data_IF_887470451106
#
_entry.id   IF_887470451106
#
_cell.length_a   1.000
_cell.length_b   1.000
_cell.length_c   1.000
_cell.angle_alpha   90.00
_cell.angle_beta   90.00
_cell.angle_gamma   90.00
#
_symmetry.space_group_name_H-M   'P 1'
#
loop_
_entity.id
_entity.type
_entity.pdbx_description
1 polymer ?
#
# COMPACT_ATOMS: atom_id res chain seq x y z
N UNK A 1 4.78 -16.86 2.13
CA UNK A 1 4.96 -16.57 3.65
C UNK A 1 3.33 -17.03 3.96
N UNK A 2 4.56 -18.43 5.14
CA UNK A 2 3.70 -19.23 5.69
C UNK A 2 3.04 -18.36 6.88
N UNK A 3 2.25 -18.92 7.59
CA UNK A 3 1.29 -18.14 9.27
C UNK A 3 2.50 -18.06 9.84
N UNK A 4 3.45 -18.90 10.39
CA UNK A 4 4.28 -18.61 11.30
C UNK A 4 5.02 -17.52 10.38
N UNK A 5 5.50 -17.31 9.42
CA UNK A 5 6.20 -16.13 8.72
C UNK A 5 5.39 -14.93 8.91
N UNK A 6 4.25 -14.77 8.88
CA UNK A 6 3.26 -13.36 9.32
C UNK A 6 3.63 -13.50 10.96
N UNK A 7 3.41 -14.47 11.72
CA UNK A 7 3.12 -13.82 13.16
C UNK A 7 4.71 -13.69 13.08
N UNK A 8 6.10 -14.25 12.74
CA UNK A 8 6.98 -13.44 13.11
C UNK A 8 7.21 -12.24 12.38
N UNK A 9 7.03 -11.60 11.48
CA UNK A 9 6.72 -10.19 11.29
C UNK A 9 6.15 -9.29 12.32
N UNK A 10 5.09 -10.09 12.88
CA UNK A 10 4.00 -8.83 13.54
C UNK A 10 4.76 -9.56 14.85
N UNK A 11 5.30 -9.79 15.52
CA UNK A 11 6.27 -9.83 16.97
C UNK A 11 7.44 -9.10 16.83
N UNK A 12 8.51 -8.83 15.46
CA UNK A 12 9.45 -8.00 15.12
C UNK A 12 8.73 -6.86 15.26
N UNK A 13 7.45 -6.54 14.62
CA UNK A 13 6.91 -4.98 14.54
C UNK A 13 6.38 -4.94 16.43
N UNK A 14 6.14 -5.59 16.69
CA UNK A 14 5.33 -5.49 17.65
C UNK A 14 6.21 -4.88 18.98
N UNK A 15 7.45 -5.39 18.83
CA UNK A 15 8.57 -5.59 19.64
C UNK A 15 9.39 -4.31 19.74
N UNK A 16 9.52 -3.89 18.23
CA UNK A 16 10.28 -2.21 17.34
C UNK A 16 9.48 -1.41 18.30
N UNK A 17 7.66 -1.65 18.30
CA UNK A 17 7.02 -0.88 18.69
C UNK A 17 6.90 -0.45 20.27
N UNK A 18 7.33 -1.12 21.11
CA UNK A 18 7.51 -1.28 22.68
C UNK A 18 9.24 -0.88 22.74
N UNK A 19 10.40 -1.00 21.47
CA UNK A 19 11.40 -0.12 21.88
C UNK A 19 11.36 1.00 21.51
N UNK A 20 10.62 1.35 20.82
CA UNK A 20 10.61 2.79 20.22
C UNK A 20 9.71 3.85 21.40
N UNK A 21 9.13 3.06 22.30
CA UNK A 21 7.93 3.43 23.69
C UNK A 21 9.53 3.61 24.60
N UNK A 22 10.40 2.87 24.79
CA UNK A 22 11.99 2.81 25.47
C UNK A 22 12.46 4.01 25.33
N UNK A 23 12.60 4.30 23.92
CA UNK A 23 13.90 4.85 23.21
C UNK A 23 13.17 6.45 24.02
N UNK A 24 11.90 6.45 23.48
CA UNK A 24 11.01 7.64 23.96
C UNK A 24 11.27 8.13 25.20
N UNK A 25 11.03 6.57 26.07
CA UNK A 25 11.18 7.39 27.57
C UNK A 25 12.97 7.63 28.09
N UNK A 26 13.72 7.70 27.24
CA UNK A 26 15.21 7.57 27.58
C UNK A 26 15.55 9.26 26.91
N UNK A 27 14.88 9.71 25.94
CA UNK A 27 15.34 10.80 24.91
C UNK A 27 15.00 11.87 25.55
N UNK A 28 14.90 13.11 25.48
CA UNK A 28 15.14 14.82 25.87
C UNK A 28 14.15 14.88 24.97
N UNK A 29 12.52 15.20 25.34
CA UNK A 29 11.97 15.90 25.25
C UNK A 29 10.81 14.48 24.87
N UNK A 30 10.86 13.43 25.58
CA UNK A 30 10.40 12.24 24.76
C UNK A 30 8.89 12.17 25.80
N UNK A 31 7.90 11.63 25.26
CA UNK A 31 6.98 11.10 26.33
C UNK A 31 7.62 10.38 27.57
N UNK A 32 7.26 11.08 28.76
CA UNK A 32 7.88 10.18 30.21
C UNK A 32 6.67 10.33 30.97
N UNK A 33 5.82 10.98 31.06
CA UNK A 33 4.54 10.74 32.28
C UNK A 33 3.73 9.48 32.08
N UNK A 34 3.56 9.02 33.35
CA UNK A 34 3.55 7.10 32.97
C UNK A 34 1.82 6.66 32.25
N UNK A 35 1.02 8.02 32.42
CA UNK A 35 -0.31 7.36 31.84
C UNK A 35 -0.41 7.62 30.38
N UNK A 36 0.60 8.50 29.96
CA UNK A 36 0.96 9.05 28.28
C UNK A 36 1.33 7.78 27.90
N UNK A 37 2.80 7.08 28.74
CA UNK A 37 3.19 5.58 27.68
C UNK A 37 2.58 4.43 28.54
N UNK A 38 1.75 4.65 29.12
CA UNK A 38 0.74 3.07 29.37
C UNK A 38 -0.78 3.43 28.19
N UNK A 39 -0.79 4.76 27.27
CA UNK A 39 -1.94 4.85 26.52
C UNK A 39 -1.30 4.32 25.03
N UNK A 40 0.31 4.92 25.08
CA UNK A 40 1.17 4.91 24.15
C UNK A 40 1.25 3.14 23.90
N UNK A 41 1.40 1.97 24.45
CA UNK A 41 1.45 0.90 25.28
C UNK A 41 0.23 0.23 24.67
N UNK A 42 -0.87 0.58 25.12
CA UNK A 42 -2.18 0.27 25.00
C UNK A 42 -2.36 0.42 23.38
N UNK A 43 -2.21 1.79 22.51
CA UNK A 43 -2.49 1.37 21.22
C UNK A 43 -1.47 0.61 20.49
N UNK A 44 -0.10 0.23 20.92
CA UNK A 44 0.44 -0.75 20.16
C UNK A 44 -0.27 -2.40 20.37
N UNK A 45 -0.91 -2.50 21.38
CA UNK A 45 -1.63 -3.83 21.78
C UNK A 45 -2.58 -3.92 20.93
N UNK A 46 -3.52 -2.63 21.01
CA UNK A 46 -4.56 -2.42 19.93
C UNK A 46 -4.13 -2.83 18.52
N UNK A 47 -3.08 -2.31 18.17
CA UNK A 47 -2.43 -2.36 16.83
C UNK A 47 -2.33 -4.05 16.51
N UNK A 48 -1.87 -4.76 17.41
CA UNK A 48 -1.50 -5.99 17.06
C UNK A 48 -1.98 -7.24 18.29
N UNK A 49 -3.22 -7.75 18.46
CA UNK A 49 -3.82 -7.59 19.28
C UNK A 49 -3.94 -9.46 19.09
N UNK A 50 -3.54 -10.20 18.50
CA UNK A 50 -3.20 -11.30 18.15
C UNK A 50 -2.02 -11.49 18.56
N UNK A 51 -0.78 -10.86 18.74
CA UNK A 51 0.59 -11.11 19.03
C UNK A 51 0.48 -10.79 20.61
N UNK A 52 -0.10 -9.77 20.54
CA UNK A 52 0.04 -8.84 22.27
C UNK A 52 -1.32 -9.60 23.28
N UNK A 53 -1.17 -10.64 23.26
CA UNK A 53 -2.23 -11.92 24.31
C UNK A 53 -1.11 -12.57 24.27
N UNK A 54 0.50 -13.03 23.69
CA UNK A 54 0.91 -13.81 24.39
C UNK A 54 2.01 -12.81 25.12
N UNK A 55 1.94 -11.83 25.72
CA UNK A 55 2.96 -10.74 26.43
C UNK A 55 2.76 -10.37 27.31
N UNK A 56 3.49 -10.56 28.48
CA UNK A 56 3.26 -9.84 29.91
C UNK A 56 3.86 -8.38 29.69
N UNK A 57 3.26 -7.69 29.95
CA UNK A 57 3.77 -6.33 29.99
C UNK A 57 3.80 -5.58 31.39
N UNK A 58 5.15 -4.98 31.78
CA UNK A 58 5.32 -4.86 33.07
C UNK A 58 5.74 -3.33 33.01
N UNK A 59 5.45 -1.92 33.89
CA UNK A 59 5.47 -1.04 33.83
C UNK A 59 6.15 -0.43 35.13
N UNK A 60 7.71 -0.13 35.08
CA UNK A 60 8.64 0.36 35.64
C UNK A 60 8.62 1.66 36.16
N UNK A 61 8.05 2.31 36.90
CA UNK A 61 7.82 3.97 37.62
C UNK A 61 9.24 4.09 38.38
N UNK A 62 9.66 5.53 37.87
CA UNK A 62 10.92 6.63 38.37
C UNK A 62 10.88 6.27 39.86
N UNK A 63 11.86 5.91 40.32
CA UNK A 63 11.52 5.77 41.49
C UNK A 63 12.35 7.80 42.42
N UNK A 64 12.88 8.38 41.70
CA UNK A 64 12.66 9.94 41.88
C UNK A 64 11.92 10.32 41.42
N UNK A 65 10.64 10.57 40.06
CA UNK A 65 10.00 11.02 39.54
C UNK A 65 8.94 10.41 39.86
N UNK A 66 7.37 10.18 40.61
CA UNK A 66 6.76 8.79 40.42
C UNK A 66 5.94 8.84 39.68
N UNK A 67 5.42 10.21 39.01
CA UNK A 67 4.86 10.71 37.80
C UNK A 67 5.43 10.20 36.60
N UNK A 68 6.64 9.65 36.56
CA UNK A 68 7.17 9.48 34.83
C UNK A 68 7.88 7.91 35.12
N UNK A 69 7.75 7.60 33.86
CA UNK A 69 7.82 5.84 33.26
C UNK A 69 9.61 6.11 33.29
N UNK A 70 9.85 4.78 34.02
CA UNK A 70 11.03 4.49 33.92
C UNK A 70 11.90 3.59 32.84
N UNK A 71 10.99 2.38 32.70
CA UNK A 71 10.68 1.77 31.16
C UNK A 71 9.68 0.80 31.09
N UNK A 72 9.10 0.50 30.35
CA UNK A 72 8.44 -0.87 29.78
C UNK A 72 8.84 -1.89 29.63
N UNK A 73 8.72 -3.30 30.24
CA UNK A 73 9.43 -4.62 30.18
C UNK A 73 8.63 -5.39 29.73
N UNK A 74 8.50 -5.89 29.30
CA UNK A 74 7.48 -7.16 28.30
C UNK A 74 8.44 -8.93 28.44
N UNK A 75 7.45 -9.76 28.29
CA UNK A 75 8.46 -11.33 28.85
C UNK A 75 7.27 -11.95 27.86
N UNK A 76 7.34 -13.02 27.24
CA UNK A 76 6.48 -13.93 26.62
C UNK A 76 5.84 -14.89 27.61
N UNK A 77 5.35 -14.81 27.62
CA UNK A 77 4.48 -15.91 28.36
C UNK A 77 4.22 -17.33 28.13
N UNK A 78 3.62 -17.44 27.12
CA UNK A 78 3.59 -18.42 26.25
C UNK A 78 4.12 -18.79 24.96
N UNK A 79 5.56 -19.24 24.76
CA UNK A 79 6.06 -19.19 23.47
C UNK A 79 5.24 -21.10 23.20
N UNK A 80 4.37 -21.93 23.92
CA UNK A 80 4.07 -23.33 23.14
C UNK A 80 2.78 -23.01 22.30
N UNK A 81 1.68 -21.97 23.42
CA UNK A 81 0.48 -21.65 22.63
C UNK A 81 0.96 -21.12 21.10
N UNK A 82 1.17 -20.09 21.72
CA UNK A 82 2.03 -19.02 20.32
C UNK A 82 2.67 -20.19 18.77
N UNK A 83 2.71 -21.27 19.19
CA UNK A 83 3.58 -22.28 17.79
C UNK A 83 2.32 -23.10 17.85
N UNK A 84 1.16 -23.77 18.77
CA UNK A 84 0.43 -24.78 18.67
C UNK A 84 -0.91 -24.51 18.38
N UNK A 85 -1.04 -22.96 18.46
CA UNK A 85 -2.37 -22.64 18.02
C UNK A 85 -2.89 -22.02 16.83
N UNK A 86 -2.12 -23.17 16.18
CA UNK A 86 -2.09 -23.34 14.20
C UNK A 86 -2.98 -24.01 13.78
N UNK A 87 -4.46 -24.34 13.46
CA UNK A 87 -4.74 -24.93 12.49
C UNK A 87 -3.80 -25.61 11.30
N UNK A 88 -4.19 -26.76 11.11
CA UNK A 88 -3.10 -26.80 9.44
C UNK A 88 -3.80 -27.20 8.62
N UNK A 89 -3.43 -26.49 7.42
CA UNK A 89 -3.92 -26.69 6.23
C UNK A 89 -3.53 -27.78 5.20
N UNK A 90 -4.76 -28.63 4.77
CA UNK A 90 -4.38 -29.45 3.98
C UNK A 90 -4.73 -29.05 2.56
N UNK A 91 -3.91 -28.96 1.51
CA UNK A 91 -3.97 -29.02 0.12
C UNK A 91 -4.74 -30.02 -0.60
N UNK A 92 -6.02 -29.86 -1.34
CA UNK A 92 -6.31 -31.42 -1.85
C UNK A 92 -6.31 -30.82 -3.38
N UNK A 93 -5.65 -31.85 -4.07
CA UNK A 93 -5.14 -31.67 -5.85
C UNK A 93 -5.69 -32.85 -6.25
N UNK A 94 -6.75 -32.72 -7.25
CA UNK A 94 -7.01 -34.12 -8.11
C UNK A 94 -6.22 -34.45 -9.63
N UNK A 95 -5.10 -33.46 -9.39
CA UNK A 95 -4.10 -33.73 -10.58
C UNK A 95 -2.76 -34.31 -10.12
N UNK A 96 -2.44 -35.26 -10.59
CA UNK A 96 -1.79 -36.53 -10.14
C UNK A 96 -0.18 -35.98 -10.78
N UNK A 97 0.11 -35.37 -11.33
CA UNK A 97 1.28 -34.22 -12.11
C UNK A 97 2.02 -33.06 -11.34
N UNK A 98 1.11 -32.39 -10.14
CA UNK A 98 1.55 -31.37 -9.87
C UNK A 98 2.63 -31.75 -8.67
N UNK A 99 4.03 -31.16 -8.88
CA UNK A 99 4.74 -31.07 -7.77
C UNK A 99 3.81 -30.21 -6.30
N UNK A 100 4.49 -30.26 -5.67
CA UNK A 100 4.34 -29.99 -4.25
C UNK A 100 4.14 -28.64 -4.37
N UNK A 101 5.17 -27.91 -4.27
CA UNK A 101 5.63 -26.77 -4.94
C UNK A 101 4.58 -25.70 -5.56
N UNK A 102 4.47 -25.89 -6.98
CA UNK A 102 3.82 -25.82 -7.71
C UNK A 102 2.27 -26.20 -7.45
N UNK A 103 1.63 -26.76 -6.75
CA UNK A 103 0.34 -27.26 -6.42
C UNK A 103 0.02 -25.64 -5.04
N UNK A 104 1.33 -25.71 -4.38
CA UNK A 104 1.29 -24.41 -3.26
C UNK A 104 1.45 -22.98 -3.98
N UNK A 105 2.32 -23.04 -5.08
CA UNK A 105 1.67 -21.45 -5.56
C UNK A 105 0.57 -20.74 -6.80
N UNK A 106 -0.19 -21.84 -7.15
CA UNK A 106 -1.71 -21.85 -7.29
C UNK A 106 -2.36 -22.03 -6.77
N UNK A 107 -1.96 -22.07 -5.22
CA UNK A 107 -3.07 -22.05 -4.19
C UNK A 107 -3.06 -20.49 -3.75
N UNK A 108 -1.80 -20.36 -3.83
CA UNK A 108 -1.12 -18.52 -3.67
C UNK A 108 -2.10 -17.83 -4.25
N UNK A 109 -2.84 -18.76 -5.83
CA UNK A 109 -3.05 -17.26 -6.48
C UNK A 109 -4.20 -16.48 -6.17
N UNK A 110 -5.02 -17.92 -5.41
CA UNK A 110 -6.12 -17.12 -4.61
C UNK A 110 -5.99 -15.49 -4.09
N UNK A 111 -4.97 -14.84 -3.60
CA UNK A 111 -4.56 -13.90 -3.03
C UNK A 111 -3.79 -13.08 -4.36
N UNK A 112 -3.69 -13.57 -5.50
CA UNK A 112 -3.59 -12.61 -6.61
C UNK A 112 -5.15 -11.98 -7.02
N UNK A 113 -5.96 -12.93 -7.04
CA UNK A 113 -7.16 -12.53 -7.37
C UNK A 113 -7.85 -11.77 -6.68
N UNK A 114 -7.86 -11.83 -4.76
CA UNK A 114 -8.15 -11.09 -4.31
C UNK A 114 -7.97 -9.45 -4.25
N UNK A 115 -6.60 -10.21 -4.70
CA UNK A 115 -5.82 -8.57 -4.96
C UNK A 115 -6.60 -7.36 -6.21
N UNK A 116 -6.65 -8.70 -7.58
CA UNK A 116 -7.48 -8.15 -8.34
C UNK A 116 -9.00 -7.29 -8.32
N UNK A 117 -9.56 -8.16 -7.57
CA UNK A 117 -10.92 -7.64 -6.90
C UNK A 117 -11.26 -6.56 -6.51
N UNK A 118 -9.98 -6.76 -5.40
CA UNK A 118 -9.80 -5.22 -4.85
C UNK A 118 -9.92 -3.77 -5.28
N UNK A 119 -8.52 -4.18 -6.25
CA UNK A 119 -8.46 -3.26 -7.28
C UNK A 119 -9.25 -2.57 -8.31
N UNK A 120 -10.03 -3.84 -9.01
CA UNK A 120 -11.57 -3.61 -9.66
C UNK A 120 -12.26 -2.07 -8.73
N UNK A 121 -12.43 -3.08 -7.63
CA UNK A 121 -13.63 -2.02 -6.81
C UNK A 121 -13.21 -1.18 -6.51
N UNK A 122 -12.18 -0.65 -6.18
CA UNK A 122 -11.92 0.24 -5.22
C UNK A 122 -10.61 1.54 -6.34
N UNK A 123 -9.80 1.26 -6.83
CA UNK A 123 -9.20 1.72 -7.82
C UNK A 123 -10.16 2.12 -8.56
N UNK A 124 -10.47 1.69 -9.64
CA UNK A 124 -11.07 1.56 -10.51
C UNK A 124 -12.85 1.67 -10.52
N UNK A 125 -13.21 1.53 -9.31
CA UNK A 125 -14.96 2.01 -9.26
C UNK A 125 -15.73 1.36 -10.00
N UNK A 126 -15.37 -0.17 -9.92
CA UNK A 126 -16.19 -0.97 -10.22
C UNK A 126 -17.65 -1.39 -9.61
N UNK A 127 -17.56 -1.03 -8.40
CA UNK A 127 -18.70 -1.20 -7.73
C UNK A 127 -20.29 -0.87 -8.03
N UNK A 128 -20.94 -1.54 -7.81
CA UNK A 128 -22.10 -1.27 -8.98
C UNK A 128 -23.09 -0.06 -7.42
N UNK A 129 -22.53 1.19 -7.41
CA UNK A 129 -22.84 2.10 -6.52
C UNK A 129 -23.70 3.09 -7.00
N UNK A 130 -23.31 3.58 -8.46
CA UNK A 130 -23.97 4.77 -9.52
C UNK A 130 -24.94 3.99 -10.64
N UNK A 131 -25.54 2.77 -10.57
CA UNK A 131 -25.41 2.83 -11.80
C UNK A 131 -26.78 1.67 -12.22
N UNK A 132 -28.03 2.40 -12.47
CA UNK A 132 -29.26 2.09 -12.32
C UNK A 132 -30.13 1.42 -13.31
N UNK A 133 -29.02 1.65 -14.67
CA UNK A 133 -29.55 0.79 -15.98
C UNK A 133 -28.86 -0.49 -15.60
N UNK A 134 -29.05 -1.48 -16.41
CA UNK A 134 -28.59 -2.66 -16.99
C UNK A 134 -27.34 -2.10 -18.08
N UNK A 135 -28.01 -1.39 -19.27
CA UNK A 135 -26.66 -1.16 -19.90
C UNK A 135 -25.79 -0.53 -19.56
N UNK A 136 -25.67 0.40 -18.61
CA UNK A 136 -24.81 1.55 -18.12
C UNK A 136 -23.81 0.72 -17.06
N UNK A 137 -24.77 -0.57 -16.42
CA UNK A 137 -23.46 -1.24 -15.97
C UNK A 137 -22.52 -2.57 -16.73
N UNK A 138 -23.31 -2.49 -17.81
CA UNK A 138 -22.63 -3.46 -19.22
C UNK A 138 -21.01 -2.48 -19.55
N UNK A 139 -21.92 -1.53 -19.54
CA UNK A 139 -20.97 -0.44 -20.43
C UNK A 139 -19.55 0.00 -19.30
N UNK A 140 -20.20 -0.06 -18.10
CA UNK A 140 -18.85 0.50 -16.91
C UNK A 140 -18.17 -0.89 -16.62
N UNK A 141 -18.73 -1.93 -17.06
CA UNK A 141 -18.08 -3.42 -16.30
C UNK A 141 -16.51 -3.57 -17.35
N UNK A 142 -17.20 -3.43 -19.33
CA UNK A 142 -16.76 -3.36 -20.08
C UNK A 142 -15.41 -2.49 -20.34
N UNK A 143 -15.47 -1.35 -19.61
CA UNK A 143 -14.21 -0.27 -19.63
C UNK A 143 -13.78 -0.51 -18.65
N UNK A 144 -14.33 -0.66 -17.61
CA UNK A 144 -13.46 -1.31 -16.20
C UNK A 144 -12.29 -2.47 -16.61
N UNK A 145 -12.87 -3.31 -17.23
CA UNK A 145 -12.34 -4.37 -17.29
C UNK A 145 -10.54 -4.27 -18.32
N UNK A 146 -10.55 -3.18 -19.88
CA UNK A 146 -10.11 -2.57 -20.20
C UNK A 146 -9.17 -1.51 -19.41
N UNK A 147 -9.57 -0.56 -18.57
CA UNK A 147 -8.82 -0.03 -17.71
C UNK A 147 -7.75 -0.99 -16.82
N UNK A 148 -8.24 -2.37 -16.40
CA UNK A 148 -7.86 -3.29 -15.44
C UNK A 148 -6.82 -3.83 -16.45
N UNK A 149 -7.07 -4.25 -17.53
CA UNK A 149 -5.68 -4.54 -18.35
C UNK A 149 -4.42 -3.99 -18.47
N UNK A 150 -4.96 -1.92 -18.51
CA UNK A 150 -3.49 -1.38 -18.87
C UNK A 150 -3.04 -1.28 -17.06
N UNK A 151 -3.85 -1.36 -16.01
CA UNK A 151 -3.04 -1.78 -14.63
C UNK A 151 -2.50 -2.70 -14.60
N UNK A 152 -2.68 -4.02 -14.66
CA UNK A 152 -2.62 -5.10 -14.65
C UNK A 152 -0.80 -4.90 -15.61
N UNK A 153 -1.15 -4.78 -16.76
CA UNK A 153 0.02 -4.76 -17.39
C UNK A 153 1.22 -3.27 -17.03
N UNK A 154 1.41 -2.60 -16.33
CA UNK A 154 2.15 -1.44 -15.69
C UNK A 154 2.36 -2.29 -14.60
N UNK A 155 1.54 -2.85 -13.59
CA UNK A 155 2.06 -3.34 -12.38
C UNK A 155 2.42 -4.98 -12.73
N UNK A 156 2.29 -5.38 -13.52
CA UNK A 156 2.98 -6.84 -14.17
C UNK A 156 4.49 -6.47 -14.62
N UNK A 157 4.82 -5.82 -15.39
CA UNK A 157 5.65 -4.68 -15.49
C UNK A 157 6.97 -4.19 -14.72
N UNK A 158 6.32 -3.36 -13.56
CA UNK A 158 6.81 -2.87 -12.40
C UNK A 158 7.67 -4.21 -11.48
N UNK A 159 6.44 -4.94 -11.10
CA UNK A 159 6.74 -6.57 -10.41
C UNK A 159 7.89 -7.23 -10.96
N UNK A 160 8.57 -7.15 -12.54
CA UNK A 160 9.39 -7.76 -12.90
C UNK A 160 10.73 -7.06 -12.43
N UNK A 161 10.60 -5.73 -12.36
CA UNK A 161 11.71 -4.81 -11.99
C UNK A 161 11.94 -4.26 -10.52
N UNK A 162 11.39 -5.34 -9.69
CA UNK A 162 11.36 -5.29 -8.58
C UNK A 162 10.43 -4.65 -7.68
N UNK A 163 9.13 -3.41 -8.37
CA UNK A 163 8.69 -2.72 -7.69
C UNK A 163 7.11 -3.68 -7.26
N UNK A 164 6.85 -3.62 -6.59
CA UNK A 164 5.33 -4.25 -5.63
C UNK A 164 4.63 -3.41 -4.77
N UNK A 165 4.33 -2.06 -5.86
CA UNK A 165 3.30 -1.12 -5.44
C UNK A 165 1.83 -1.67 -5.95
N UNK A 166 0.93 -1.15 -5.06
CA UNK A 166 -0.15 -0.47 -5.54
C UNK A 166 -0.82 0.18 -6.33
N UNK A 167 -1.78 0.16 -7.08
CA UNK A 167 -2.25 1.27 -8.19
C UNK A 167 -2.37 2.71 -7.64
N UNK A 168 -2.90 3.19 -6.36
CA UNK A 168 -3.14 4.20 -6.03
C UNK A 168 -2.05 4.75 -5.71
N UNK A 169 -0.60 3.94 -4.94
CA UNK A 169 0.48 4.53 -5.14
C UNK A 169 1.25 5.06 -6.55
N UNK A 170 1.20 4.26 -7.43
CA UNK A 170 1.49 4.62 -8.61
C UNK A 170 1.34 5.92 -9.30
N UNK A 171 -0.25 5.88 -9.27
CA UNK A 171 -0.79 7.31 -9.29
C UNK A 171 -0.56 8.33 -8.74
N UNK A 172 -0.06 8.18 -7.45
CA UNK A 172 -0.03 9.31 -6.42
C UNK A 172 1.52 9.75 -6.72
N UNK A 173 2.44 8.78 -6.90
CA UNK A 173 3.76 9.01 -7.49
C UNK A 173 3.28 10.11 -8.86
N UNK A 174 3.15 9.26 -9.87
CA UNK A 174 2.99 9.68 -11.00
C UNK A 174 1.91 11.04 -11.48
N UNK A 175 1.31 11.01 -10.64
CA UNK A 175 0.78 12.33 -10.35
C UNK A 175 1.12 13.80 -9.73
N UNK A 176 2.45 13.96 -9.43
CA UNK A 176 3.53 14.79 -9.14
C UNK A 176 3.93 15.57 -10.45
N UNK A 177 3.68 14.76 -11.89
CA UNK A 177 3.46 14.94 -13.21
C UNK A 177 2.64 15.80 -14.07
N UNK A 178 2.61 16.91 -14.22
CA UNK A 178 1.52 17.56 -14.36
C UNK A 178 1.12 17.95 -15.83
N UNK A 179 0.55 17.78 -17.03
CA UNK A 179 0.05 18.35 -17.95
C UNK A 179 -0.47 19.54 -18.01
N UNK A 180 0.04 21.10 -18.74
CA UNK A 180 -0.24 22.04 -18.68
C UNK A 180 -0.57 23.07 -19.78
N UNK A 181 -1.69 23.01 -20.13
CA UNK A 181 -2.24 23.79 -21.60
C UNK A 181 -2.31 25.46 -21.33
N UNK A 182 -1.61 26.02 -22.04
CA UNK A 182 -1.71 27.31 -21.93
C UNK A 182 -2.87 27.75 -23.11
N UNK A 183 -4.11 28.81 -23.15
CA UNK A 183 -4.51 29.39 -24.37
C UNK A 183 -4.36 30.79 -24.50
N UNK A 184 -3.90 30.91 -25.28
CA UNK A 184 -3.47 32.50 -25.52
C UNK A 184 -4.17 33.05 -26.94
N UNK A 185 -4.97 34.43 -26.78
CA UNK A 185 -5.08 35.49 -28.33
C UNK A 185 -3.94 36.11 -28.64
N UNK A 186 -3.64 35.78 -29.92
CA UNK A 186 -2.85 36.45 -30.68
C UNK A 186 -3.62 37.78 -30.90
N UNK A 187 -2.73 38.76 -31.60
CA UNK A 187 -3.05 39.93 -32.02
C UNK A 187 -4.31 40.26 -33.26
N UNK A 188 -4.52 38.88 -34.14
CA UNK A 188 -4.76 38.70 -34.87
C UNK A 188 -6.29 37.99 -35.00
N UNK A 189 -6.79 37.57 -33.52
CA UNK A 189 -7.95 37.01 -33.15
C UNK A 189 -7.83 35.68 -32.82
N UNK A 190 -6.77 34.41 -33.36
CA UNK A 190 -6.52 33.23 -33.46
C UNK A 190 -6.27 32.55 -31.61
N UNK A 191 -6.65 31.51 -31.77
CA UNK A 191 -6.41 30.93 -30.87
C UNK A 191 -4.85 29.88 -30.52
N UNK A 192 -4.13 30.33 -30.03
CA UNK A 192 -3.11 29.65 -30.10
C UNK A 192 -2.81 28.35 -28.63
N UNK A 193 -3.56 27.84 -28.66
CA UNK A 193 -3.02 26.39 -27.58
C UNK A 193 -1.54 25.62 -27.82
N UNK A 194 -1.24 25.97 -26.72
CA UNK A 194 0.09 24.99 -26.49
C UNK A 194 0.06 24.23 -25.20
N UNK A 195 0.37 23.19 -25.15
CA UNK A 195 0.90 21.68 -24.76
C UNK A 195 1.92 21.58 -24.02
N UNK A 196 2.15 21.41 -22.67
CA UNK A 196 3.43 21.32 -22.00
C UNK A 196 3.48 20.07 -21.23
N UNK A 197 4.56 19.28 -20.78
CA UNK A 197 4.32 18.70 -19.96
C UNK A 197 5.85 19.20 -18.75
N UNK A 198 5.31 19.01 -17.47
CA UNK A 198 6.23 19.59 -16.56
C UNK A 198 7.46 18.14 -16.95
N UNK A 199 8.42 18.75 -15.87
CA UNK A 199 9.24 17.40 -15.58
C UNK A 199 9.01 16.57 -14.22
N UNK A 200 9.29 15.44 -14.96
CA UNK A 200 8.77 14.45 -13.26
C UNK A 200 9.22 14.17 -12.12
N UNK A 201 8.80 14.19 -11.11
CA UNK A 201 9.18 14.00 -9.55
C UNK A 201 10.60 12.80 -9.53
N UNK A 202 11.49 12.82 -8.67
CA UNK A 202 12.26 11.11 -8.63
C UNK A 202 12.05 10.33 -8.23
N UNK A 203 10.46 10.50 -7.60
CA UNK A 203 9.61 9.37 -7.77
C UNK A 203 9.28 9.13 -9.17
N UNK A 204 8.49 9.99 -9.78
CA UNK A 204 7.46 9.26 -11.42
C UNK A 204 9.28 9.02 -12.19
N UNK A 205 10.25 9.60 -12.15
CA UNK A 205 11.22 9.46 -13.31
C UNK A 205 11.58 7.53 -12.81
N UNK A 206 11.80 7.38 -11.61
CA UNK A 206 12.10 5.63 -11.17
C UNK A 206 11.16 5.26 -12.14
N UNK A 207 9.73 5.33 -12.47
CA UNK A 207 8.34 4.40 -12.57
C UNK A 207 8.98 4.43 -14.09
N UNK A 208 9.54 5.69 -14.39
CA UNK A 208 9.28 5.67 -16.17
C UNK A 208 10.64 4.85 -16.76
N UNK A 209 11.91 4.89 -16.04
CA UNK A 209 12.98 4.41 -16.23
C UNK A 209 12.99 2.68 -15.95
N UNK A 210 12.24 2.85 -14.79
CA UNK A 210 11.43 0.33 -14.72
C UNK A 210 10.60 0.26 -16.16
N UNK A 211 10.04 1.04 -16.57
CA UNK A 211 9.06 0.95 -17.71
C UNK A 211 9.72 1.26 -18.77
N UNK A 212 11.11 1.35 -18.98
CA UNK A 212 12.13 1.77 -20.17
C UNK A 212 11.01 2.96 -21.15
N UNK A 213 10.18 4.05 -20.14
CA UNK A 213 9.26 5.11 -21.07
C UNK A 213 10.55 6.17 -20.69
N UNK A 214 10.14 7.51 -22.01
CA UNK A 214 10.34 8.55 -21.81
C UNK A 214 9.84 9.39 -20.76
N UNK A 215 10.33 9.86 -20.09
CA UNK A 215 10.15 11.25 -19.26
C UNK A 215 9.11 12.05 -19.74
N UNK A 216 9.09 12.61 -20.58
CA UNK A 216 7.83 13.31 -21.03
C UNK A 216 7.33 12.69 -22.02
N UNK A 217 5.65 11.94 -21.70
CA UNK A 217 5.37 11.53 -23.02
C UNK A 217 4.81 12.05 -24.21
N UNK A 218 4.50 13.38 -24.26
CA UNK A 218 4.73 13.89 -25.75
C UNK A 218 5.60 15.20 -25.71
N UNK A 219 5.70 15.49 -27.16
CA UNK A 219 6.62 16.17 -27.54
C UNK A 219 5.93 17.63 -27.78
N UNK A 220 6.35 19.06 -27.10
CA UNK A 220 5.56 20.19 -27.34
C UNK A 220 5.06 20.32 -28.58
N UNK A 221 3.34 20.68 -28.57
CA UNK A 221 2.27 20.67 -29.40
C UNK A 221 2.50 21.95 -29.37
N UNK A 222 2.52 22.73 -30.66
CA UNK A 222 1.39 24.22 -30.85
C UNK A 222 0.19 23.98 -31.83
N UNK A 223 -0.36 23.91 -31.62
CA UNK A 223 -2.05 23.90 -32.54
C UNK A 223 -2.70 25.22 -31.91
N UNK A 224 -2.44 25.60 -33.56
CA UNK A 224 -2.89 27.40 -33.98
C UNK A 224 -4.50 27.06 -34.28
N UNK A 225 -5.46 27.20 -33.92
CA UNK A 225 -6.62 27.37 -34.30
C UNK A 225 -7.14 28.85 -35.05
N UNK A 226 -7.70 28.58 -36.32
CA UNK A 226 -7.96 30.12 -36.75
C UNK A 226 -9.60 29.91 -36.82
N UNK A 227 -10.00 29.35 -36.64
CA UNK A 227 -11.61 29.30 -36.77
C UNK A 227 -12.27 28.69 -35.17
N UNK A 228 -13.27 29.42 -34.69
CA UNK A 228 -14.18 29.07 -33.92
C UNK A 228 -14.94 27.69 -33.72
N UNK A 229 -14.98 26.88 -33.15
CA UNK A 229 -15.64 25.46 -32.51
C UNK A 229 -17.08 25.27 -33.49
#
# INVERSE_FOLDING_TARGET
>A
MTDSSMNRVWRERFEMELQRINDGISKKGGTKTYEKVVERTGRAIQKYPSIAKFYQISYIKNEKKPKEMLRVDWEIKDLSAMESGHGVYFLRSNVRTLSERVTWEYYNLIREIECTNRQLKNDLNLGPIYHQKDERSDAHLFFGLLAYWVVNTIRCQLKREGESCYWTEIVRRMGTQKLVTTKGKNPLGETIEMRQCSSPSKQAKQIYDKLNLKHSPFKKNKICRTQSP
#
